data_IF_585733337855
#
_entry.id   IF_585733337855
#
_cell.length_a   1.000
_cell.length_b   1.000
_cell.length_c   1.000
_cell.angle_alpha   90.00
_cell.angle_beta   90.00
_cell.angle_gamma   90.00
#
_symmetry.space_group_name_H-M   'P 1'
#
loop_
_entity.id
_entity.type
_entity.pdbx_description
1 polymer ?
#
# COMPACT_ATOMS: atom_id res chain seq x y z
N UNK A 1 13.51 -15.65 -0.28
CA UNK A 1 13.35 -14.39 1.02
C UNK A 1 13.86 -15.37 2.15
N UNK A 2 14.09 -14.76 3.32
CA UNK A 2 14.36 -15.88 4.24
C UNK A 2 13.21 -15.29 5.80
N UNK A 3 12.75 -16.67 6.13
CA UNK A 3 12.00 -16.23 7.11
C UNK A 3 13.24 -16.48 8.72
N UNK A 4 12.54 -15.78 9.32
CA UNK A 4 13.41 -15.49 10.95
C UNK A 4 12.44 -15.62 11.95
N UNK A 5 12.81 -17.08 12.73
CA UNK A 5 11.86 -17.06 13.88
C UNK A 5 12.55 -15.84 15.10
N UNK A 6 11.73 -15.01 16.03
CA UNK A 6 12.05 -14.65 16.91
C UNK A 6 12.85 -15.44 17.84
N UNK A 7 14.18 -14.94 18.57
CA UNK A 7 14.45 -15.80 19.73
C UNK A 7 15.14 -16.74 19.50
N UNK A 8 15.09 -17.40 17.89
CA UNK A 8 15.99 -18.49 17.24
C UNK A 8 17.22 -17.78 16.09
N UNK A 9 18.09 -18.31 16.68
CA UNK A 9 19.56 -17.85 15.47
C UNK A 9 19.15 -18.86 14.33
N UNK A 10 18.14 -19.39 14.03
CA UNK A 10 17.86 -20.37 12.29
C UNK A 10 17.64 -19.40 11.82
N UNK A 11 18.12 -19.08 10.28
CA UNK A 11 17.23 -18.49 9.45
C UNK A 11 16.98 -19.35 8.38
N UNK A 12 15.91 -19.46 7.80
CA UNK A 12 15.33 -20.34 6.85
C UNK A 12 15.20 -20.08 5.60
N UNK A 13 15.90 -20.20 4.57
CA UNK A 13 15.48 -19.78 3.07
C UNK A 13 14.02 -20.05 3.07
N UNK A 14 13.39 -19.15 2.20
CA UNK A 14 11.74 -19.21 1.48
C UNK A 14 12.00 -19.09 0.20
N UNK A 15 11.97 -19.76 -0.61
CA UNK A 15 11.69 -19.94 -2.17
C UNK A 15 13.62 -19.85 -2.93
N UNK A 16 12.95 -20.03 -4.29
CA UNK A 16 14.76 -19.01 -5.13
C UNK A 16 15.03 -17.85 -4.37
N UNK A 17 16.15 -17.36 -4.59
CA UNK A 17 16.28 -16.11 -5.18
C UNK A 17 15.42 -15.64 -6.68
N UNK A 18 14.75 -14.26 -6.33
CA UNK A 18 15.17 -13.53 -7.21
C UNK A 18 15.02 -13.12 -8.01
N UNK A 19 15.89 -13.47 -9.14
CA UNK A 19 17.33 -13.38 -9.63
C UNK A 19 16.90 -12.58 -10.72
N UNK A 20 17.53 -11.23 -10.96
CA UNK A 20 17.61 -10.54 -11.93
C UNK A 20 16.74 -9.14 -11.42
N UNK A 21 16.06 -9.30 -10.59
CA UNK A 21 14.91 -8.01 -9.52
C UNK A 21 15.85 -7.22 -8.64
N UNK A 22 15.55 -5.72 -8.18
CA UNK A 22 15.80 -5.04 -7.19
C UNK A 22 14.87 -5.19 -5.98
N UNK A 23 14.50 -6.08 -5.28
CA UNK A 23 13.51 -5.86 -4.16
C UNK A 23 13.35 -4.52 -3.28
N UNK A 24 12.78 -3.38 -3.65
CA UNK A 24 12.54 -2.28 -2.74
C UNK A 24 11.62 -2.00 -2.45
N UNK A 25 11.43 -2.00 -0.60
CA UNK A 25 10.14 -1.90 0.19
C UNK A 25 9.21 -2.98 0.02
N UNK A 26 8.54 -3.20 0.92
CA UNK A 26 8.03 -4.49 1.25
C UNK A 26 6.93 -4.15 2.21
N UNK A 27 5.69 -4.66 2.31
CA UNK A 27 4.44 -4.75 2.89
C UNK A 27 3.61 -6.19 2.94
N UNK A 28 3.30 -6.84 4.49
CA UNK A 28 2.27 -7.26 4.42
C UNK A 28 0.79 -7.13 4.93
N UNK A 29 0.06 -7.65 3.81
CA UNK A 29 -0.95 -7.25 4.10
C UNK A 29 -1.98 -8.49 4.27
N UNK A 30 -2.28 -8.65 5.61
CA UNK A 30 -2.63 -10.30 6.17
C UNK A 30 -1.20 -11.33 5.48
N UNK A 31 -1.45 -12.19 5.34
CA UNK A 31 -0.96 -13.38 4.13
C UNK A 31 -0.61 -12.70 3.19
N UNK A 32 -0.78 -11.88 3.00
CA UNK A 32 0.44 -11.70 1.53
C UNK A 32 1.13 -10.64 1.40
N UNK A 33 2.16 -11.10 1.03
CA UNK A 33 3.88 -10.24 0.99
C UNK A 33 3.56 -9.38 -0.74
N UNK A 34 2.88 -7.93 -0.40
CA UNK A 34 3.75 -7.20 -1.23
C UNK A 34 5.07 -6.64 -1.24
N UNK A 35 6.03 -6.15 -2.51
CA UNK A 35 6.84 -5.94 -2.85
C UNK A 35 6.63 -4.67 -4.03
N UNK A 36 7.95 -4.16 -4.40
CA UNK A 36 9.00 -3.54 -5.29
C UNK A 36 9.54 -4.22 -6.24
N UNK A 37 9.54 -4.48 -7.16
CA UNK A 37 10.74 -4.56 -8.09
C UNK A 37 11.44 -2.84 -8.92
N UNK A 38 12.49 -2.60 -8.29
CA UNK A 38 12.77 -1.03 -8.87
C UNK A 38 13.19 -1.66 -9.64
N UNK A 39 13.99 -2.79 -10.30
CA UNK A 39 14.56 -2.85 -11.35
C UNK A 39 14.28 -3.24 -12.71
N UNK A 40 12.52 -3.57 -12.35
CA UNK A 40 11.34 -3.71 -13.75
C UNK A 40 10.43 -3.07 -13.01
N UNK A 41 10.57 -2.13 -12.90
CA UNK A 41 9.34 -0.97 -12.75
C UNK A 41 8.52 -1.67 -12.18
N UNK A 42 7.47 -2.68 -11.00
CA UNK A 42 6.57 -3.29 -11.07
C UNK A 42 6.60 -3.73 -9.83
N UNK A 43 5.10 -3.93 -9.30
CA UNK A 43 4.81 -4.39 -8.07
C UNK A 43 4.30 -6.01 -8.18
N UNK A 44 5.15 -6.34 -7.06
CA UNK A 44 4.68 -7.56 -6.87
C UNK A 44 4.00 -8.55 -6.03
N UNK A 45 3.39 -8.94 -6.36
CA UNK A 45 2.24 -10.16 -5.34
C UNK A 45 3.18 -11.77 -5.12
N UNK A 46 3.73 -11.82 -3.96
CA UNK A 46 4.49 -12.76 -3.48
C UNK A 46 4.23 -13.67 -2.35
N UNK A 47 3.82 -15.18 -2.98
CA UNK A 47 3.02 -16.03 -1.77
C UNK A 47 4.64 -16.35 -0.53
N UNK A 48 4.02 -15.83 0.85
CA UNK A 48 4.69 -15.71 2.13
C UNK A 48 5.59 -16.82 2.05
N UNK A 49 4.78 -18.07 1.92
CA UNK A 49 5.51 -19.43 2.71
C UNK A 49 5.66 -19.83 1.36
N UNK A 50 6.43 -19.78 0.22
CA UNK A 50 7.39 -20.17 -1.00
C UNK A 50 8.27 -19.18 -1.79
N UNK A 51 8.01 -18.21 -1.48
CA UNK A 51 8.75 -16.83 -2.19
C UNK A 51 8.53 -16.69 -3.68
N UNK A 52 7.46 -17.78 -4.22
CA UNK A 52 6.62 -17.47 -5.29
C UNK A 52 6.33 -16.23 -5.74
N UNK A 53 6.84 -15.53 -6.95
CA UNK A 53 5.72 -14.16 -7.41
C UNK A 53 4.07 -15.23 -8.12
N UNK A 54 3.52 -14.55 -7.65
CA UNK A 54 1.95 -15.48 -8.21
C UNK A 54 1.69 -14.12 -8.75
N UNK A 55 2.10 -12.85 -9.04
CA UNK A 55 1.48 -11.63 -10.08
C UNK A 55 2.48 -10.48 -10.11
N UNK A 56 2.54 -9.68 -11.33
CA UNK A 56 3.22 -8.56 -10.91
C UNK A 56 2.55 -7.63 -12.25
N UNK A 57 2.55 -6.18 -11.50
CA UNK A 57 1.89 -5.00 -12.71
C UNK A 57 3.22 -4.43 -12.83
N UNK A 58 3.14 -3.68 -13.85
CA UNK A 58 3.56 -2.31 -13.81
C UNK A 58 3.05 -1.19 -13.06
N UNK A 59 3.74 -0.04 -12.20
CA UNK A 59 3.37 0.70 -11.58
C UNK A 59 3.01 1.99 -12.94
N UNK A 60 1.98 2.72 -12.46
CA UNK A 60 1.79 3.74 -13.27
C UNK A 60 0.92 4.83 -12.79
N UNK A 61 1.44 5.93 -13.73
CA UNK A 61 1.20 7.09 -13.14
C UNK A 61 0.48 7.90 -14.39
N UNK A 62 -0.98 8.71 -14.20
CA UNK A 62 -1.26 9.40 -15.40
C UNK A 62 -1.45 8.55 -16.74
N UNK A 63 -1.36 7.19 -16.80
CA UNK A 63 -1.63 6.59 -17.78
C UNK A 63 -0.36 5.87 -18.52
N UNK A 64 0.96 6.49 -17.96
CA UNK A 64 2.28 6.10 -18.40
C UNK A 64 3.26 5.00 -17.33
N UNK A 65 4.05 4.76 -17.46
CA UNK A 65 4.57 4.26 -16.74
C UNK A 65 5.26 5.02 -15.59
N UNK A 66 5.00 4.55 -14.08
CA UNK A 66 5.57 5.41 -12.94
C UNK A 66 7.25 5.17 -13.09
N UNK A 67 8.36 5.98 -13.27
CA UNK A 67 9.57 6.03 -13.01
C UNK A 67 10.03 5.80 -11.24
N UNK A 68 9.88 4.69 -10.73
CA UNK A 68 10.83 4.36 -9.81
C UNK A 68 12.24 4.59 -8.75
N UNK A 69 12.11 5.61 -8.07
CA UNK A 69 13.70 6.02 -7.73
C UNK A 69 14.37 5.21 -7.07
N UNK A 70 15.79 4.86 -6.53
CA UNK A 70 16.00 4.37 -5.85
C UNK A 70 16.16 4.34 -4.30
N UNK A 71 15.03 5.01 -4.10
CA UNK A 71 14.94 4.83 -2.73
C UNK A 71 13.60 5.30 -2.52
N UNK A 72 12.71 4.03 -2.56
CA UNK A 72 11.05 4.07 -2.58
C UNK A 72 10.90 2.74 -1.22
N UNK A 73 9.53 3.04 -0.74
CA UNK A 73 9.49 1.82 0.08
C UNK A 73 7.88 1.73 0.29
N UNK A 74 7.40 1.01 0.70
CA UNK A 74 5.62 1.07 0.11
C UNK A 74 5.41 0.66 2.08
N UNK A 75 4.07 0.95 2.50
CA UNK A 75 3.42 0.29 2.87
C UNK A 75 2.12 0.68 3.17
N UNK A 76 1.16 -0.20 4.33
CA UNK A 76 -0.18 -0.26 4.51
C UNK A 76 -0.89 0.47 5.38
N UNK A 77 -1.87 0.66 5.61
CA UNK A 77 -2.77 2.36 6.88
C UNK A 77 -3.53 0.60 7.74
N UNK A 78 -3.80 1.55 8.49
CA UNK A 78 -5.22 0.34 9.41
C UNK A 78 -6.41 0.51 8.50
N UNK A 79 -6.58 1.61 7.93
CA UNK A 79 -7.69 1.61 6.81
C UNK A 79 -7.24 0.42 5.24
N UNK A 80 -6.51 -0.08 5.11
CA UNK A 80 -6.26 -0.45 4.23
C UNK A 80 -5.52 0.03 2.83
N UNK A 81 -5.38 1.68 3.04
CA UNK A 81 -5.05 2.06 1.84
C UNK A 81 -3.22 1.77 1.60
N UNK A 82 -2.78 2.07 0.95
CA UNK A 82 -1.62 1.89 0.57
C UNK A 82 -0.73 3.09 0.00
N UNK A 83 0.40 3.08 0.73
CA UNK A 83 1.35 4.06 0.31
C UNK A 83 2.47 3.83 -0.23
N UNK A 84 3.06 4.67 -0.88
CA UNK A 84 4.27 4.40 -1.57
C UNK A 84 5.50 5.85 -0.98
N UNK A 85 6.51 5.51 -0.56
CA UNK A 85 7.37 6.61 -0.28
C UNK A 85 8.72 6.84 -0.81
N UNK A 86 8.69 7.69 -2.12
CA UNK A 86 9.45 7.73 -2.86
C UNK A 86 10.37 9.22 -3.05
N UNK A 87 11.72 8.87 -2.91
CA UNK A 87 12.82 10.61 -2.43
C UNK A 87 12.29 11.17 -4.01
N UNK A 88 11.95 10.58 -5.18
CA UNK A 88 11.49 11.51 -6.59
C UNK A 88 10.62 12.26 -6.67
N UNK A 89 9.57 11.09 -6.45
CA UNK A 89 8.20 12.10 -6.28
C UNK A 89 7.04 12.19 -4.56
N UNK A 90 8.22 12.10 -3.69
CA UNK A 90 6.87 12.50 -2.67
C UNK A 90 6.76 10.65 -1.97
N UNK A 91 5.79 11.05 -1.12
CA UNK A 91 4.50 10.23 -0.32
C UNK A 91 3.50 10.08 -1.20
N UNK A 92 3.07 9.10 -1.29
CA UNK A 92 1.62 9.28 -2.10
C UNK A 92 1.06 7.89 -1.95
N UNK A 93 -0.66 8.23 -2.02
CA UNK A 93 -1.41 6.30 -2.48
C UNK A 93 -1.18 6.11 -3.81
N UNK A 94 -1.53 4.32 -3.95
CA UNK A 94 -1.45 3.91 -5.25
C UNK A 94 -2.60 2.66 -5.04
N UNK A 95 -3.23 2.49 -6.01
CA UNK A 95 -3.99 1.05 -5.97
C UNK A 95 -3.45 -0.29 -5.72
N UNK A 96 -3.47 -0.65 -5.06
CA UNK A 96 -2.61 -1.86 -4.92
C UNK A 96 -2.96 -3.47 -6.08
N UNK A 97 -4.14 -2.87 -6.45
CA UNK A 97 -4.77 -3.65 -7.37
C UNK A 97 -4.62 -3.43 -8.75
N UNK A 98 -4.77 -2.48 -9.24
CA UNK A 98 -4.18 -1.54 -10.20
C UNK A 98 -2.87 -1.25 -10.72
N UNK A 99 -2.09 -1.44 -9.65
CA UNK A 99 -0.74 -0.96 -9.53
C UNK A 99 -0.68 0.77 -10.06
N UNK A 100 -1.77 1.22 -10.18
CA UNK A 100 -1.96 3.12 -10.37
C UNK A 100 -1.61 4.24 -8.96
N UNK A 101 -0.76 4.71 -8.98
CA UNK A 101 0.26 6.04 -8.39
C UNK A 101 -0.88 7.34 -8.34
N UNK A 102 -1.44 7.94 -7.16
CA UNK A 102 -2.08 8.98 -7.69
C UNK A 102 -1.15 10.14 -7.48
N UNK A 103 -1.70 10.63 -8.60
CA UNK A 103 -1.15 12.11 -9.05
C UNK A 103 -0.71 12.99 -7.69
N UNK A 104 -1.80 13.14 -6.53
CA UNK A 104 -1.74 13.87 -5.91
C UNK A 104 -0.22 13.14 -4.83
N UNK A 105 0.21 14.56 -4.03
CA UNK A 105 0.95 14.35 -3.44
C UNK A 105 1.19 15.16 -2.04
N UNK A 106 1.59 13.97 -1.23
CA UNK A 106 1.69 15.04 -0.08
C UNK A 106 2.64 15.83 0.82
N UNK A 107 3.80 15.05 0.03
CA UNK A 107 5.48 15.81 0.42
C UNK A 107 5.89 15.87 -0.88
N UNK A 108 6.56 17.11 -1.66
CA UNK A 108 7.57 17.65 -2.38
C UNK A 108 8.59 16.51 -2.51
N UNK A 109 8.79 16.50 -3.91
CA UNK A 109 10.12 15.47 -4.28
C UNK A 109 10.80 16.95 -3.79
N UNK A 110 12.01 15.78 -3.15
CA UNK A 110 13.63 16.44 -2.58
C UNK A 110 14.93 15.98 -3.68
N UNK A 111 15.78 16.84 -3.08
CA UNK A 111 17.38 15.92 -3.39
C UNK A 111 17.55 15.45 -1.82
N UNK A 112 18.46 14.68 -1.83
CA UNK A 112 19.27 13.95 -0.91
C UNK A 112 19.71 14.82 0.22
N UNK A 113 19.64 15.31 1.44
CA UNK A 113 20.10 16.36 2.24
C UNK A 113 19.05 17.34 2.74
N UNK A 114 17.65 17.38 2.66
CA UNK A 114 16.22 17.85 3.05
C UNK A 114 15.66 17.31 3.66
N UNK A 115 14.81 17.70 4.51
CA UNK A 115 13.61 16.52 5.02
C UNK A 115 12.81 16.16 4.57
N UNK A 116 12.84 15.82 3.23
CA UNK A 116 11.88 15.50 2.28
C UNK A 116 12.61 13.90 1.71
N UNK A 117 13.43 13.78 1.96
CA UNK A 117 13.75 12.47 1.21
C UNK A 117 13.70 10.88 2.05
N UNK A 118 12.75 10.40 1.77
CA UNK A 118 12.71 8.86 2.43
C UNK A 118 13.44 7.38 1.98
N UNK A 119 13.34 7.38 3.00
CA UNK A 119 13.85 5.42 2.45
C UNK A 119 13.25 4.47 2.78
N UNK A 120 11.87 4.89 3.62
CA UNK A 120 11.52 3.85 4.80
C UNK A 120 9.90 4.45 5.09
N UNK A 121 9.09 3.80 5.13
CA UNK A 121 7.41 4.56 5.29
C UNK A 121 6.76 3.56 6.05
N UNK A 122 6.03 3.50 7.39
CA UNK A 122 5.18 2.42 8.37
C UNK A 122 4.40 3.45 8.45
N UNK A 123 3.37 2.48 8.59
CA UNK A 123 1.84 2.53 10.16
C UNK A 123 1.82 2.01 11.56
N UNK A 124 1.10 2.62 12.28
CA UNK A 124 0.98 1.91 13.53
C UNK A 124 0.04 2.03 13.60
N UNK A 125 -0.58 0.77 14.41
CA UNK A 125 -2.00 0.46 14.86
C UNK A 125 -2.20 1.38 16.00
N UNK A 126 -1.29 1.56 16.33
CA UNK A 126 -1.85 2.60 17.67
C UNK A 126 -1.73 4.49 17.47
N UNK A 127 -1.82 4.69 15.94
CA UNK A 127 -2.37 5.73 15.29
C UNK A 127 -3.28 6.04 14.47
N UNK A 128 -3.87 7.53 14.59
CA UNK A 128 -4.56 7.27 12.88
C UNK A 128 -3.90 7.20 11.73
N UNK A 129 -5.15 6.46 10.85
CA UNK A 129 -4.42 6.36 9.17
C UNK A 129 -3.86 7.53 8.91
N UNK A 130 -3.92 8.96 9.41
CA UNK A 130 -3.51 9.86 8.54
C UNK A 130 -1.85 10.33 9.34
N UNK A 131 -1.26 9.35 10.18
CA UNK A 131 -0.20 9.46 10.91
C UNK A 131 0.40 8.02 10.44
N UNK A 132 1.88 8.65 9.40
CA UNK A 132 2.92 7.55 9.36
C UNK A 132 4.21 7.98 10.06
N UNK A 133 5.21 6.56 10.61
CA UNK A 133 6.42 6.76 10.31
C UNK A 133 7.03 7.00 9.14
N UNK A 134 7.96 7.88 8.91
CA UNK A 134 8.70 8.14 7.94
C UNK A 134 10.37 8.29 7.97
N UNK A 135 11.21 7.19 8.02
CA UNK A 135 13.03 7.28 7.42
C UNK A 135 13.64 8.34 6.86
N UNK A 136 13.86 9.03 7.35
CA UNK A 136 15.00 10.37 6.47
C UNK A 136 16.03 10.05 6.19
N UNK A 137 16.59 9.90 4.84
CA UNK A 137 18.02 9.53 4.19
C UNK A 137 18.65 11.17 3.54
N UNK A 138 19.01 11.74 4.73
CA UNK A 138 19.18 13.42 4.93
C UNK A 138 20.40 13.46 5.46
N UNK A 139 21.25 12.47 5.35
CA UNK A 139 22.72 12.41 6.32
C UNK A 139 22.74 12.25 7.90
N UNK A 140 21.12 12.60 8.48
CA UNK A 140 20.94 12.18 9.69
C UNK A 140 19.93 11.04 9.43
N UNK A 141 20.08 10.25 10.19
CA UNK A 141 19.08 8.62 10.30
C UNK A 141 18.82 9.11 11.13
N UNK A 142 17.25 9.69 10.71
CA UNK A 142 16.42 9.98 11.51
C UNK A 142 14.77 9.51 11.27
N UNK A 143 14.19 9.02 12.10
CA UNK A 143 12.69 8.47 12.01
C UNK A 143 12.14 10.24 12.75
N UNK A 144 11.02 10.19 11.63
CA UNK A 144 9.69 11.09 12.05
C UNK A 144 8.58 10.49 12.08
N UNK A 145 7.41 11.25 12.87
CA UNK A 145 6.33 11.38 12.49
C UNK A 145 5.63 12.45 11.36
N UNK A 146 4.60 11.92 10.20
CA UNK A 146 3.98 12.54 9.23
C UNK A 146 2.50 12.91 10.14
N UNK A 147 2.39 13.81 9.54
CA UNK A 147 0.93 13.80 9.14
C UNK A 147 0.78 14.16 7.57
N UNK A 148 -0.49 13.13 7.20
CA UNK A 148 -0.58 12.86 5.66
C UNK A 148 -1.89 14.04 5.75
N UNK A 149 -2.55 14.61 6.37
CA UNK A 149 -3.49 15.49 6.09
C UNK A 149 -2.72 17.69 6.15
N UNK A 150 -2.10 17.66 7.17
CA UNK A 150 -1.18 18.77 6.98
C UNK A 150 -0.13 18.86 6.42
N UNK A 151 0.63 17.59 6.11
CA UNK A 151 2.20 17.23 5.93
C UNK A 151 3.53 18.10 7.20
N UNK A 152 2.38 18.30 8.31
CA UNK A 152 3.38 18.82 9.41
C UNK A 152 4.20 17.35 9.35
N UNK A 153 6.04 17.58 10.04
CA UNK A 153 6.64 15.93 10.37
C UNK A 153 7.06 17.08 11.89
N UNK A 154 7.16 15.35 12.83
CA UNK A 154 7.79 15.13 13.83
C UNK A 154 8.97 14.90 14.07
N UNK A 155 10.22 15.50 14.64
CA UNK A 155 11.31 14.20 14.54
C UNK A 155 10.71 13.40 15.91
N UNK A 156 10.88 12.05 16.12
CA UNK A 156 10.85 11.19 17.06
C UNK A 156 12.08 10.94 17.45
N UNK A 157 13.22 10.68 16.46
CA UNK A 157 14.42 10.17 17.14
C UNK A 157 15.47 10.39 16.09
N UNK A 158 16.43 11.23 16.34
CA UNK A 158 17.41 11.91 15.29
C UNK A 158 18.67 11.07 15.87
N UNK A 159 19.24 10.57 14.47
CA UNK A 159 20.18 10.27 13.74
C UNK A 159 20.24 9.00 14.70
N UNK A 160 19.55 7.55 14.51
CA UNK A 160 19.21 6.63 15.01
C UNK A 160 20.19 5.71 14.88
N UNK A 161 21.43 5.86 13.53
CA UNK A 161 22.65 5.41 13.06
C UNK A 161 23.71 6.07 13.03
N UNK A 162 24.13 6.86 14.47
CA UNK A 162 25.17 7.95 13.85
C UNK A 162 26.32 7.87 13.36
N UNK A 163 26.49 6.47 13.05
CA UNK A 163 27.82 6.19 12.28
C UNK A 163 27.75 5.39 11.18
N UNK A 164 26.49 5.59 10.59
CA UNK A 164 25.93 5.15 9.09
C UNK A 164 25.21 6.20 9.06
N UNK A 165 25.02 6.84 7.52
CA UNK A 165 23.85 7.57 7.05
C UNK A 165 23.66 7.37 5.46
N UNK A 166 23.16 6.03 5.47
CA UNK A 166 22.16 5.14 4.60
C UNK A 166 20.85 4.64 4.27
N UNK A 167 20.62 4.13 3.58
CA UNK A 167 19.29 3.88 3.42
C UNK A 167 18.90 2.81 4.99
N UNK A 168 17.33 3.73 5.54
CA UNK A 168 17.15 2.70 6.24
C UNK A 168 15.73 2.33 5.87
N UNK A 169 15.15 1.16 6.23
CA UNK A 169 13.88 0.79 5.69
C UNK A 169 13.03 0.91 6.98
N UNK A 170 11.78 0.99 7.02
CA UNK A 170 10.70 0.85 8.04
C UNK A 170 9.93 -0.02 7.66
N UNK A 171 9.77 -1.19 8.64
CA UNK A 171 8.60 -2.42 8.65
C UNK A 171 7.59 -2.31 10.03
N UNK A 172 6.54 -2.14 9.70
CA UNK A 172 5.35 -2.55 10.97
C UNK A 172 4.69 -3.54 10.48
N UNK A 173 3.90 -4.17 11.72
CA UNK A 173 2.80 -5.40 11.46
C UNK A 173 1.67 -4.53 12.20
N UNK A 174 0.81 -4.25 10.58
CA UNK A 174 -0.32 -3.29 10.87
C UNK A 174 -2.08 -3.97 10.89
N UNK A 175 -2.84 -3.96 11.75
CA UNK A 175 -4.00 -4.84 11.71
C UNK A 175 -4.61 -4.21 10.99
N UNK A 176 -4.64 -4.35 9.39
CA UNK A 176 -6.05 -3.89 8.49
C UNK A 176 -6.79 -4.18 8.80
N UNK A 177 -7.75 -3.39 8.79
CA UNK A 177 -9.62 -3.28 9.06
C UNK A 177 -9.74 -3.59 7.41
N UNK A 178 -10.28 -4.90 7.20
CA UNK A 178 -11.68 -5.31 5.93
C UNK A 178 -12.67 -3.98 6.17
N UNK A 179 -12.81 -3.59 5.08
CA UNK A 179 -14.23 -3.17 5.08
C UNK A 179 -14.92 -4.13 4.85
N UNK A 180 -15.97 -4.71 5.94
CA UNK A 180 -17.34 -4.97 5.95
C UNK A 180 -18.30 -4.89 4.30
N UNK A 181 -18.17 -5.98 3.70
CA UNK A 181 -19.13 -5.45 2.40
C UNK A 181 -20.69 -5.26 2.74
N UNK A 182 -20.66 -3.94 2.59
CA UNK A 182 -21.92 -3.25 2.73
C UNK A 182 -23.11 -4.86 2.77
N UNK A 183 -24.04 -5.71 3.70
CA UNK A 183 -24.98 -6.50 3.21
C UNK A 183 -25.75 -5.75 1.87
N UNK A 184 -25.73 -6.93 0.46
CA UNK A 184 -26.49 -6.47 -0.28
C UNK A 184 -28.11 -5.56 0.03
N UNK A 185 -27.89 -4.52 -0.58
CA UNK A 185 -29.22 -4.26 -0.10
C UNK A 185 -30.47 -4.45 -0.70
N UNK A 186 -31.04 -5.65 -0.16
CA UNK A 186 -32.07 -6.25 -0.51
C UNK A 186 -33.33 -5.33 -0.99
N UNK A 187 -33.25 -4.51 -0.44
CA UNK A 187 -34.44 -3.68 -0.09
C UNK A 187 -34.78 -2.90 -1.40
N UNK A 188 -33.95 -2.81 -2.58
CA UNK A 188 -34.41 -1.97 -3.81
C UNK A 188 -35.19 -3.52 -4.82
N UNK A 189 -34.60 -4.60 -3.92
CA UNK A 189 -35.55 -5.69 -5.12
C UNK A 189 -37.34 -5.74 -4.41
N UNK A 190 -37.48 -5.11 -3.46
CA UNK A 190 -38.64 -5.30 -2.96
C UNK A 190 -39.76 -4.05 -3.82
N UNK A 191 -39.23 -2.79 -4.05
CA UNK A 191 -39.75 -2.23 -4.92
C UNK A 191 -40.03 -2.43 -6.09
N UNK A 192 -39.31 -3.46 -7.32
CA UNK A 192 -39.42 -3.94 -8.49
C UNK A 192 -40.83 -4.92 -8.51
N UNK A 193 -41.72 -5.63 -7.80
CA UNK A 193 -42.75 -6.59 -7.88
C UNK A 193 -43.61 -5.59 -7.74
N UNK A 194 -43.89 -4.00 -7.70
CA UNK A 194 -45.21 -3.60 -7.19
C UNK A 194 -46.03 -2.78 -8.74
N UNK A 195 -45.21 -3.12 -9.94
CA UNK A 195 -45.53 -2.14 -10.94
C UNK A 195 -45.77 -3.21 -11.97
N UNK A 196 -46.15 -4.58 -12.27
CA UNK A 196 -46.00 -5.43 -12.83
C UNK A 196 -47.35 -6.40 -13.11
N UNK A 197 -48.34 -6.27 -12.46
CA UNK A 197 -49.65 -7.26 -12.17
C UNK A 197 -50.70 -6.58 -11.93
N UNK A 198 -50.79 -5.70 -12.86
CA UNK A 198 -52.74 -5.20 -13.04
C UNK A 198 -52.54 -4.92 -14.74
N UNK A 199 -53.14 -5.45 -15.49
CA UNK A 199 -53.60 -5.88 -16.71
C UNK A 199 -54.35 -7.02 -16.35
N UNK A 200 -55.47 -7.27 -15.41
CA UNK A 200 -56.10 -8.44 -15.74
C UNK A 200 -57.62 -8.31 -16.19
N UNK A 201 -57.15 -8.99 -17.75
CA UNK A 201 -58.21 -9.34 -18.79
C UNK A 201 -59.69 -9.65 -18.25
N UNK A 202 -61.41 -8.68 -18.39
CA UNK A 202 -62.27 -9.34 -18.56
C UNK A 202 -63.73 -7.96 -19.19
N UNK A 203 -64.09 -8.09 -20.01
CA UNK A 203 -64.94 -8.63 -20.60
C UNK A 203 -65.65 -8.86 -21.61
N UNK A 204 -65.60 -10.55 -22.14
CA UNK A 204 -66.42 -10.96 -23.78
C UNK A 204 -67.28 -11.64 -22.95
N UNK A 205 -68.73 -11.58 -23.06
CA UNK A 205 -69.63 -11.82 -23.31
C UNK A 205 -71.36 -11.64 -23.05
N UNK A 206 -71.94 -11.24 -24.50
CA UNK A 206 -73.53 -11.82 -24.19
C UNK A 206 -73.79 -11.73 -25.50
N UNK A 207 -74.41 -12.74 -26.17
CA UNK A 207 -74.70 -13.50 -27.46
C UNK A 207 -76.16 -12.74 -27.37
N UNK A 208 -77.02 -12.31 -27.96
CA UNK A 208 -77.79 -13.06 -28.82
C UNK A 208 -78.61 -11.23 -29.22
#
# INVERSE_FOLDING_TARGET
>A
MISITPGQSAVTAIGPRLNGRIIKGAVFQGDILWAIDSQQNELLRIDQNTGSILENKELILNGSPYNISAFIDIAVAPDNSFWLADSCSGIRQFNINTAEVSSSQILPCSTAGTNNAFDGIAFSDNASEDIALIAETNFSDDIRQINLVTSTQTALFNNVYSNYNGNIDLAAVVKVTQPVPEPLTILGSLTALGFGTFFKRKISKKKN
#
